data_IF_783557943549
#
_entry.id   IF_783557943549
#
_cell.length_a   1.000
_cell.length_b   1.000
_cell.length_c   1.000
_cell.angle_alpha   90.00
_cell.angle_beta   90.00
_cell.angle_gamma   90.00
#
_symmetry.space_group_name_H-M   'P 1'
#
loop_
_entity.id
_entity.type
_entity.pdbx_description
1 polymer ?
#
# COMPACT_ATOMS: atom_id res chain seq x y z
N UNK A 1 -33.65 -9.36 -14.88
CA UNK A 1 -33.74 -8.96 -13.52
C UNK A 1 -32.83 -7.83 -13.32
N UNK A 2 -32.43 -6.87 -14.41
CA UNK A 2 -31.41 -6.11 -14.45
C UNK A 2 -31.81 -4.99 -14.99
N UNK A 3 -32.45 -4.48 -15.68
CA UNK A 3 -32.96 -3.36 -16.04
C UNK A 3 -33.57 -1.84 -14.98
N UNK A 4 -34.48 -2.82 -14.81
CA UNK A 4 -35.45 -1.87 -13.55
C UNK A 4 -34.44 -1.55 -11.70
N UNK A 5 -33.75 -2.66 -11.88
CA UNK A 5 -32.67 -2.50 -10.68
C UNK A 5 -31.67 -1.15 -10.87
N UNK A 6 -31.20 -1.25 -12.73
CA UNK A 6 -30.49 0.12 -13.06
C UNK A 6 -31.17 1.23 -12.46
N UNK A 7 -32.26 1.57 -13.14
CA UNK A 7 -32.94 2.61 -13.00
C UNK A 7 -33.50 2.71 -11.98
N UNK A 8 -33.84 2.25 -11.07
CA UNK A 8 -33.69 2.44 -9.60
C UNK A 8 -32.79 3.00 -8.78
N UNK A 9 -31.22 2.48 -9.45
CA UNK A 9 -30.26 2.71 -8.69
C UNK A 9 -30.03 4.04 -9.23
N UNK A 10 -29.98 4.62 -10.54
CA UNK A 10 -29.43 6.06 -11.13
C UNK A 10 -30.76 6.89 -10.52
N UNK A 11 -32.31 6.75 -10.28
CA UNK A 11 -33.03 7.75 -9.38
C UNK A 11 -32.29 7.99 -8.28
N UNK A 12 -31.85 7.01 -7.72
CA UNK A 12 -31.24 7.59 -5.97
C UNK A 12 -29.62 7.81 -5.91
N UNK A 13 -29.39 7.64 -7.28
CA UNK A 13 -27.82 8.81 -7.46
C UNK A 13 -27.78 9.73 -7.78
N UNK A 14 -28.89 10.38 -8.96
CA UNK A 14 -29.01 11.28 -8.74
C UNK A 14 -30.81 11.67 -8.81
N UNK A 15 -31.03 11.89 -7.70
CA UNK A 15 -32.16 12.83 -7.39
C UNK A 15 -32.33 14.07 -7.87
N UNK A 16 -31.01 14.60 -8.34
CA UNK A 16 -31.48 16.18 -8.58
C UNK A 16 -31.48 16.67 -10.16
N UNK A 17 -31.29 15.24 -10.74
CA UNK A 17 -32.12 15.41 -12.38
C UNK A 17 -33.82 15.62 -12.10
N UNK A 18 -34.05 16.80 -12.56
CA UNK A 18 -35.32 17.31 -13.27
C UNK A 18 -34.99 16.85 -14.43
N UNK A 19 -35.79 15.44 -14.51
CA UNK A 19 -36.67 15.26 -15.76
C UNK A 19 -36.05 13.61 -15.99
N UNK A 20 -36.59 12.56 -17.29
CA UNK A 20 -36.90 11.33 -17.90
C UNK A 20 -35.63 11.36 -17.77
N UNK A 21 -34.99 10.28 -17.50
CA UNK A 21 -33.45 9.60 -17.24
C UNK A 21 -32.84 9.09 -18.72
N UNK A 22 -32.14 10.08 -19.18
CA UNK A 22 -31.41 9.47 -20.21
C UNK A 22 -30.75 8.61 -21.13
N UNK A 23 -31.19 8.05 -21.95
CA UNK A 23 -31.52 6.35 -22.50
C UNK A 23 -30.47 6.12 -22.52
N UNK A 24 -29.77 6.57 -23.27
CA UNK A 24 -28.06 6.40 -23.21
C UNK A 24 -27.20 5.98 -22.04
N UNK A 25 -27.33 6.59 -20.81
CA UNK A 25 -26.82 6.37 -19.51
C UNK A 25 -27.42 5.40 -19.03
N UNK A 26 -28.91 4.60 -19.37
CA UNK A 26 -29.60 3.75 -18.87
C UNK A 26 -28.58 2.15 -20.53
N UNK A 27 -28.62 2.66 -21.43
CA UNK A 27 -27.90 1.91 -22.01
C UNK A 27 -26.46 1.47 -21.71
N UNK A 28 -25.60 2.97 -21.35
CA UNK A 28 -24.49 2.23 -20.89
C UNK A 28 -24.24 1.42 -19.57
N UNK A 29 -25.09 1.63 -18.91
CA UNK A 29 -25.30 0.82 -17.54
C UNK A 29 -25.46 -0.55 -17.64
N UNK A 30 -26.53 -0.51 -18.66
CA UNK A 30 -26.66 -1.69 -18.56
C UNK A 30 -25.76 -2.66 -19.62
N UNK A 31 -25.04 -2.18 -20.60
CA UNK A 31 -23.64 -2.87 -20.98
C UNK A 31 -22.70 -3.07 -20.29
N UNK A 32 -22.54 -2.71 -19.01
CA UNK A 32 -21.83 -2.42 -18.08
C UNK A 32 -22.37 -3.47 -16.68
N UNK A 33 -23.55 -3.40 -17.01
CA UNK A 33 -23.89 -5.12 -16.14
C UNK A 33 -23.91 -6.24 -16.91
N UNK A 34 -23.85 -6.27 -17.68
CA UNK A 34 -23.68 -7.63 -18.53
C UNK A 34 -22.39 -7.87 -18.77
N UNK A 35 -21.16 -6.62 -19.00
CA UNK A 35 -20.00 -7.34 -18.98
C UNK A 35 -19.43 -7.69 -17.69
N UNK A 36 -19.99 -7.01 -16.82
CA UNK A 36 -19.82 -7.28 -15.24
C UNK A 36 -20.10 -8.57 -14.59
N UNK A 37 -21.28 -9.09 -15.33
CA UNK A 37 -21.32 -10.95 -15.20
C UNK A 37 -20.53 -12.18 -15.83
N UNK A 38 -19.38 -11.31 -16.79
CA UNK A 38 -18.92 -12.51 -17.68
C UNK A 38 -17.68 -12.63 -17.00
N UNK A 39 -17.45 -10.68 -16.84
CA UNK A 39 -15.68 -10.79 -15.72
C UNK A 39 -15.82 -11.06 -14.30
N UNK A 40 -16.80 -10.89 -13.48
CA UNK A 40 -16.90 -11.14 -11.88
C UNK A 40 -17.84 -12.14 -11.71
N UNK A 41 -17.80 -13.69 -12.08
CA UNK A 41 -18.49 -14.71 -12.22
C UNK A 41 -18.27 -15.41 -10.86
N UNK A 42 -17.23 -14.56 -9.77
CA UNK A 42 -17.55 -15.29 -8.42
C UNK A 42 -17.24 -13.19 -7.61
N UNK A 43 -18.16 -13.45 -6.82
CA UNK A 43 -18.45 -12.26 -5.84
C UNK A 43 -19.15 -13.07 -4.92
N UNK A 44 -19.38 -12.55 -3.91
CA UNK A 44 -20.06 -12.79 -2.72
C UNK A 44 -21.63 -12.65 -2.88
N UNK A 45 -22.49 -12.97 -2.33
CA UNK A 45 -23.76 -12.45 -1.95
C UNK A 45 -24.06 -11.06 -1.95
N UNK A 46 -23.49 -10.53 -0.97
CA UNK A 46 -24.24 -9.08 -0.69
C UNK A 46 -22.97 -8.52 -1.44
N UNK A 47 -22.10 -8.90 -1.96
CA UNK A 47 -21.29 -7.76 -3.42
C UNK A 47 -22.40 -7.93 -5.04
N UNK A 48 -23.30 -9.18 -5.00
CA UNK A 48 -24.04 -9.38 -6.23
C UNK A 48 -25.17 -8.47 -5.92
N UNK A 49 -25.77 -7.90 -4.74
CA UNK A 49 -26.65 -7.29 -5.03
C UNK A 49 -26.35 -5.60 -5.12
N UNK A 50 -25.33 -5.45 -4.46
CA UNK A 50 -24.89 -4.14 -4.89
C UNK A 50 -23.91 -4.43 -6.54
N UNK A 51 -24.19 -4.93 -7.35
CA UNK A 51 -23.19 -4.94 -8.89
C UNK A 51 -24.23 -3.89 -9.33
N UNK A 52 -25.08 -3.75 -9.59
CA UNK A 52 -26.22 -3.19 -10.55
C UNK A 52 -25.80 -1.70 -10.10
N UNK A 53 -26.32 -1.32 -8.94
CA UNK A 53 -25.72 0.22 -8.26
C UNK A 53 -24.61 0.18 -8.21
N UNK A 54 -23.44 -0.40 -8.12
CA UNK A 54 -21.73 -0.21 -8.84
C UNK A 54 -21.65 0.48 -10.19
N UNK A 55 -22.36 -0.57 -11.36
CA UNK A 55 -22.50 -0.11 -12.22
C UNK A 55 -23.55 0.49 -12.94
N UNK A 56 -24.28 1.26 -12.44
CA UNK A 56 -24.81 2.45 -12.57
C UNK A 56 -24.49 4.35 -12.05
N UNK A 57 -23.54 3.39 -10.47
CA UNK A 57 -22.35 4.63 -10.52
C UNK A 57 -21.26 5.28 -11.06
N UNK A 58 -20.79 3.89 -11.46
CA UNK A 58 -19.73 3.76 -13.08
C UNK A 58 -19.75 4.15 -14.39
N UNK A 59 -21.40 4.39 -14.49
CA UNK A 59 -22.19 4.93 -15.82
C UNK A 59 -22.12 6.64 -15.40
N UNK A 60 -22.58 6.83 -14.40
CA UNK A 60 -22.98 8.43 -13.89
C UNK A 60 -21.28 8.80 -13.90
N UNK A 61 -20.09 8.46 -13.49
CA UNK A 61 -19.09 8.60 -13.21
C UNK A 61 -18.22 9.50 -14.67
N UNK A 62 -18.26 8.20 -16.07
CA UNK A 62 -18.12 8.46 -17.12
C UNK A 62 -18.56 9.41 -18.23
N UNK A 63 -19.87 9.36 -17.77
CA UNK A 63 -20.82 10.27 -18.81
C UNK A 63 -20.96 11.52 -17.79
N UNK A 64 -20.09 11.70 -16.86
CA UNK A 64 -20.05 12.99 -16.14
C UNK A 64 -20.02 14.35 -16.94
N UNK A 65 -18.70 14.51 -17.60
CA UNK A 65 -18.38 15.43 -18.36
C UNK A 65 -19.32 15.74 -19.57
N UNK A 66 -20.11 14.84 -20.37
CA UNK A 66 -20.81 14.59 -21.42
C UNK A 66 -21.80 15.14 -20.96
N UNK A 67 -23.03 14.49 -19.82
CA UNK A 67 -24.01 15.21 -19.63
C UNK A 67 -24.32 15.88 -18.84
N UNK A 68 -23.50 16.86 -18.01
CA UNK A 68 -23.06 17.89 -17.13
C UNK A 68 -23.90 17.00 -15.99
N UNK A 69 -23.73 16.15 -15.47
CA UNK A 69 -24.51 15.45 -13.96
C UNK A 69 -23.63 16.06 -12.85
N UNK A 70 -24.76 16.48 -11.90
CA UNK A 70 -24.47 16.95 -10.83
C UNK A 70 -23.99 16.08 -9.95
N UNK A 71 -23.60 16.26 -8.56
CA UNK A 71 -23.00 15.91 -7.91
C UNK A 71 -23.14 14.54 -7.23
N UNK A 72 -22.65 13.53 -7.80
CA UNK A 72 -23.14 12.13 -7.24
C UNK A 72 -23.25 11.44 -5.88
N UNK A 73 -24.80 11.26 -5.00
CA UNK A 73 -24.45 11.22 -3.89
C UNK A 73 -24.87 9.66 -3.59
N UNK A 74 -23.47 8.56 -3.19
CA UNK A 74 -23.20 7.65 -3.05
C UNK A 74 -23.65 6.60 -1.67
N UNK A 75 -25.61 6.25 -1.84
CA UNK A 75 -26.14 5.51 -0.70
C UNK A 75 -26.57 4.24 -1.08
N UNK A 76 -24.83 3.08 -1.26
CA UNK A 76 -25.31 1.57 -1.74
C UNK A 76 -25.96 1.06 -0.50
N UNK A 77 -26.42 -0.22 -0.99
CA UNK A 77 -27.39 -1.78 -0.16
C UNK A 77 -26.37 -2.11 0.63
N UNK A 78 -25.10 -2.33 0.50
CA UNK A 78 -24.44 -2.97 1.01
C UNK A 78 -23.52 -1.96 2.19
N UNK A 79 -22.81 -2.54 3.05
CA UNK A 79 -21.86 -1.97 4.20
C UNK A 79 -20.50 -0.75 2.90
N UNK A 80 -20.46 0.28 3.16
CA UNK A 80 -19.03 0.26 2.55
C UNK A 80 -18.22 0.31 2.88
N UNK A 81 -17.05 -0.74 3.24
CA UNK A 81 -16.17 -1.44 3.04
C UNK A 81 -16.16 -2.55 1.80
N UNK A 82 -17.20 -3.18 1.85
CA UNK A 82 -18.07 -3.83 1.05
C UNK A 82 -18.11 -3.22 -0.40
N UNK A 83 -18.74 -2.34 -0.33
CA UNK A 83 -19.02 -1.03 -1.95
C UNK A 83 -17.71 -0.90 -2.09
N UNK A 84 -16.99 -0.03 -1.62
CA UNK A 84 -15.83 0.30 -2.21
C UNK A 84 -14.70 -0.79 -2.54
N UNK A 85 -14.87 -1.91 -1.81
CA UNK A 85 -13.73 -2.99 -2.70
C UNK A 85 -14.77 -3.29 -4.23
N UNK A 86 -15.93 -3.82 -3.66
CA UNK A 86 -16.92 -4.04 -5.33
C UNK A 86 -16.47 -2.96 -6.40
N UNK A 87 -16.71 -1.66 -6.08
CA UNK A 87 -16.88 -0.58 -6.94
C UNK A 87 -15.33 -0.10 -7.65
N UNK A 88 -14.11 -0.53 -6.98
CA UNK A 88 -12.99 -0.27 -7.26
C UNK A 88 -12.59 -1.81 -8.37
N UNK A 89 -12.94 -2.68 -8.03
CA UNK A 89 -12.65 -4.10 -8.82
C UNK A 89 -13.12 -3.71 -9.87
N UNK A 90 -14.30 -3.32 -10.16
CA UNK A 90 -15.30 -3.06 -11.25
C UNK A 90 -15.01 -1.91 -12.18
N UNK A 91 -14.28 -1.44 -11.52
CA UNK A 91 -14.15 -0.23 -11.80
C UNK A 91 -12.63 -0.04 -13.06
N UNK A 92 -11.54 -1.63 -12.57
CA UNK A 92 -10.39 -1.69 -12.86
C UNK A 92 -10.79 -3.07 -13.82
N UNK A 93 -11.66 -3.47 -13.66
CA UNK A 93 -12.25 -4.72 -14.79
C UNK A 93 -12.68 -4.35 -16.01
N UNK A 94 -13.48 -3.43 -15.93
CA UNK A 94 -14.76 -2.46 -17.00
C UNK A 94 -13.99 -1.77 -17.39
N UNK A 95 -12.78 -1.39 -17.76
CA UNK A 95 -12.14 0.04 -18.47
C UNK A 95 -13.15 0.98 -19.38
N UNK A 96 -13.05 1.75 -19.95
CA UNK A 96 -13.49 2.92 -20.68
C UNK A 96 -13.08 2.02 -21.99
N UNK A 97 -14.05 1.67 -22.68
CA UNK A 97 -14.07 1.26 -24.34
C UNK A 97 -13.65 2.62 -25.18
N UNK A 98 -14.04 3.61 -24.73
CA UNK A 98 -14.24 4.95 -25.36
C UNK A 98 -13.18 5.72 -24.94
N UNK A 99 -12.13 5.09 -24.06
CA UNK A 99 -10.52 6.05 -24.16
C UNK A 99 -9.55 5.36 -25.27
N UNK A 100 -9.67 4.10 -25.91
CA UNK A 100 -8.46 3.63 -26.44
C UNK A 100 -8.97 3.29 -28.28
N UNK A 101 -10.12 4.42 -28.70
CA UNK A 101 -10.28 4.38 -30.12
C UNK A 101 -9.31 5.24 -30.85
N UNK A 102 -7.91 4.92 -30.92
CA UNK A 102 -6.83 5.12 -31.80
C UNK A 102 -6.94 4.01 -32.91
N UNK A 103 -7.74 3.75 -34.03
CA UNK A 103 -7.11 2.90 -35.26
C UNK A 103 -6.35 2.06 -35.65
N UNK A 104 -5.88 1.25 -34.45
CA UNK A 104 -4.75 0.01 -34.89
C UNK A 104 -5.26 -1.17 -35.89
N UNK A 105 -4.26 -0.71 -36.62
CA UNK A 105 -4.79 -1.97 -38.09
C UNK A 105 -4.72 -3.59 -37.57
N UNK A 106 -5.48 -4.53 -38.26
CA UNK A 106 -5.41 -5.61 -37.56
C UNK A 106 -4.06 -6.78 -37.70
N UNK A 107 -3.45 -6.99 -36.80
CA UNK A 107 -2.58 -8.13 -36.43
C UNK A 107 -3.11 -9.20 -36.67
N UNK A 108 -2.64 -10.48 -38.04
CA UNK A 108 -2.75 -11.99 -37.93
C UNK A 108 -2.95 -12.26 -36.90
N UNK A 109 -3.75 -13.04 -36.95
CA UNK A 109 -4.03 -15.05 -36.10
C UNK A 109 -2.73 -15.96 -35.97
N UNK A 110 -2.30 -16.29 -35.02
CA UNK A 110 -1.85 -17.36 -34.77
C UNK A 110 -2.36 -18.81 -34.13
N UNK A 111 -2.33 -19.19 -34.62
CA UNK A 111 -3.10 -20.79 -34.12
C UNK A 111 -2.20 -21.37 -32.58
N UNK A 112 -3.34 -22.45 -31.79
CA UNK A 112 -2.46 -22.55 -30.54
C UNK A 112 -2.30 -24.28 -30.31
N UNK A 113 -1.22 -24.45 -29.54
CA UNK A 113 -0.93 -25.54 -28.82
C UNK A 113 -0.04 -26.42 -29.08
N UNK A 114 0.78 -27.52 -28.17
CA UNK A 114 0.17 -28.32 -27.19
C UNK A 114 0.90 -28.79 -25.80
N UNK A 115 0.33 -28.98 -24.86
CA UNK A 115 0.23 -29.39 -23.49
C UNK A 115 1.54 -30.21 -22.76
N UNK A 116 1.56 -30.12 -21.97
CA UNK A 116 2.66 -31.17 -20.75
C UNK A 116 2.75 -30.00 -19.21
N UNK A 117 2.62 -30.85 -18.59
CA UNK A 117 1.66 -31.63 -17.28
C UNK A 117 2.01 -31.84 -16.05
N UNK A 118 1.12 -31.17 -14.77
CA UNK A 118 1.51 -31.71 -13.71
C UNK A 118 2.19 -31.08 -12.47
N UNK A 119 2.24 -30.74 -11.86
CA UNK A 119 1.63 -30.55 -10.21
C UNK A 119 1.09 -30.06 -9.55
N UNK A 120 0.31 -30.06 -9.12
CA UNK A 120 -0.92 -29.01 -7.74
C UNK A 120 -0.25 -29.68 -6.47
N UNK A 121 0.19 -28.56 -5.96
CA UNK A 121 -0.10 -27.96 -4.15
C UNK A 121 -0.44 -27.20 -4.12
N UNK A 122 -1.12 -26.76 -3.15
CA UNK A 122 -1.47 -25.48 -2.93
C UNK A 122 -0.54 -24.23 -1.52
N UNK A 123 0.34 -23.57 -1.89
CA UNK A 123 0.56 -22.64 -0.75
C UNK A 123 -0.33 -20.95 -1.06
N UNK A 124 -0.57 -21.18 0.27
CA UNK A 124 -1.51 -19.70 0.25
C UNK A 124 -0.64 -18.63 0.21
N UNK A 125 -0.98 -18.04 -0.57
CA UNK A 125 -0.40 -16.17 -0.36
C UNK A 125 -1.11 -15.56 0.07
N UNK A 126 -0.67 -15.29 1.55
CA UNK A 126 -0.65 -14.04 1.94
C UNK A 126 0.67 -13.61 1.80
N UNK A 127 0.10 -12.23 0.91
CA UNK A 127 0.76 -11.16 0.63
C UNK A 127 0.37 -10.07 -0.53
N UNK A 128 -0.37 -8.93 0.24
CA UNK A 128 -0.56 -7.91 -1.41
C UNK A 128 0.14 -7.13 -1.92
N UNK A 129 0.43 -8.28 -3.21
CA UNK A 129 0.67 -7.08 -4.23
C UNK A 129 0.11 -6.73 -5.12
N UNK A 130 -0.56 -5.98 -4.73
CA UNK A 130 -1.17 -4.86 -5.87
C UNK A 130 -0.69 -4.64 -6.75
N UNK A 131 -1.31 -4.82 -7.89
CA UNK A 131 -0.53 -4.56 -9.36
C UNK A 131 -0.32 -3.01 -9.78
N UNK A 132 0.54 -2.59 -8.71
CA UNK A 132 1.35 -1.40 -9.51
C UNK A 132 1.93 -2.13 -10.74
N UNK A 133 1.52 -1.15 -11.57
CA UNK A 133 2.25 -1.59 -13.04
C UNK A 133 3.88 -1.26 -12.64
N UNK A 134 4.75 -2.64 -13.35
CA UNK A 134 5.81 -2.92 -13.06
C UNK A 134 7.34 -1.37 -12.82
N UNK A 135 6.76 -0.47 -11.73
CA UNK A 135 7.78 0.84 -11.61
C UNK A 135 8.86 0.40 -10.61
N UNK A 136 9.59 0.01 -11.36
CA UNK A 136 11.57 0.31 -10.22
C UNK A 136 11.38 0.38 -9.27
N UNK A 137 11.05 -0.97 -8.67
CA UNK A 137 11.43 -1.05 -6.62
C UNK A 137 12.38 -0.81 -6.27
N UNK A 138 13.12 -0.12 -5.34
CA UNK A 138 13.81 -0.19 -5.08
C UNK A 138 14.70 -1.78 -4.35
N UNK A 139 16.05 -2.04 -4.45
CA UNK A 139 16.30 -3.28 -4.04
C UNK A 139 16.11 -3.62 -2.86
N UNK A 140 16.03 -4.76 -2.80
CA UNK A 140 15.96 -5.54 -0.98
C UNK A 140 16.64 -5.17 -0.39
N UNK A 141 17.96 -5.01 -0.82
CA UNK A 141 19.33 -4.37 0.63
C UNK A 141 18.69 -3.01 0.97
N UNK A 142 18.15 -1.87 0.44
CA UNK A 142 17.81 -0.72 1.06
C UNK A 142 17.27 -0.66 2.43
N UNK A 143 16.34 -1.41 2.43
CA UNK A 143 16.08 -1.28 3.91
C UNK A 143 17.14 -2.04 5.07
N UNK A 144 17.81 -3.09 4.84
CA UNK A 144 18.89 -3.33 6.06
C UNK A 144 20.17 -1.98 5.88
N UNK A 145 20.08 -1.23 4.92
CA UNK A 145 20.82 -0.14 4.90
C UNK A 145 20.62 1.05 5.77
N UNK A 146 19.01 1.37 5.13
CA UNK A 146 18.21 2.71 6.22
C UNK A 146 18.67 1.78 7.98
N UNK A 147 18.12 0.82 7.96
CA UNK A 147 18.01 0.05 9.37
C UNK A 147 19.66 0.40 9.87
N UNK A 148 20.63 0.18 9.16
CA UNK A 148 22.22 0.38 9.89
C UNK A 148 22.26 1.64 10.43
N UNK A 149 21.96 2.60 9.17
CA UNK A 149 21.59 4.20 9.19
C UNK A 149 21.07 4.70 10.64
N UNK A 150 19.88 3.88 10.92
CA UNK A 150 18.85 4.84 12.08
C UNK A 150 19.24 4.12 13.19
N UNK A 151 20.15 2.63 13.11
CA UNK A 151 20.74 2.60 14.32
C UNK A 151 21.56 3.09 14.85
N UNK A 152 23.00 3.69 14.08
CA UNK A 152 23.92 4.56 14.15
C UNK A 152 23.48 5.72 14.70
N UNK A 153 22.42 6.14 14.41
CA UNK A 153 21.81 7.89 14.83
C UNK A 153 21.21 7.43 16.08
N UNK A 154 20.99 5.94 16.34
CA UNK A 154 19.83 6.02 17.48
C UNK A 154 18.29 6.95 17.32
N UNK A 155 18.06 6.51 16.05
CA UNK A 155 16.78 7.22 15.89
C UNK A 155 15.95 6.24 15.08
N UNK A 156 14.92 4.91 15.24
CA UNK A 156 14.73 4.21 14.38
C UNK A 156 13.34 4.93 14.04
N UNK A 157 12.86 5.45 14.41
CA UNK A 157 11.51 6.47 13.81
C UNK A 157 12.02 7.28 12.59
N UNK A 158 13.04 7.58 12.44
CA UNK A 158 13.37 7.98 10.30
C UNK A 158 13.09 6.54 9.74
N UNK A 159 13.09 5.21 10.10
CA UNK A 159 13.21 4.39 8.70
C UNK A 159 11.82 4.55 7.88
N UNK A 160 10.63 4.04 8.62
CA UNK A 160 9.20 4.60 6.92
C UNK A 160 9.75 5.32 6.54
N UNK A 161 9.79 7.22 6.86
CA UNK A 161 9.85 8.37 6.39
C UNK A 161 11.23 8.22 5.25
N UNK A 162 12.30 7.41 5.47
CA UNK A 162 13.25 7.28 5.05
C UNK A 162 13.28 6.38 3.63
N UNK A 163 12.84 5.09 4.01
CA UNK A 163 12.23 4.48 2.82
C UNK A 163 11.21 4.98 1.77
N UNK A 164 10.39 5.77 2.79
CA UNK A 164 8.99 6.48 1.65
C UNK A 164 9.67 7.22 0.34
N UNK A 165 11.15 8.08 1.39
CA UNK A 165 11.30 8.92 0.22
C UNK A 165 12.30 8.28 -0.97
N UNK A 166 13.13 7.26 -0.46
CA UNK A 166 14.07 6.28 -1.74
C UNK A 166 13.22 5.96 -2.67
N UNK A 167 12.02 5.22 -2.34
CA UNK A 167 10.81 4.86 -3.20
C UNK A 167 10.21 5.72 -3.98
N UNK A 168 10.05 7.11 -3.19
CA UNK A 168 9.48 7.82 -4.25
C UNK A 168 10.58 8.48 -5.19
N UNK A 169 11.60 8.55 -5.37
CA UNK A 169 12.55 9.08 -5.57
C UNK A 169 13.25 8.44 -6.74
N UNK A 170 13.60 6.66 -6.19
CA UNK A 170 14.15 6.13 -6.84
C UNK A 170 13.43 5.63 -8.73
N UNK A 171 12.47 5.87 -9.16
CA UNK A 171 11.96 6.09 -9.98
C UNK A 171 12.17 7.13 -11.11
N UNK A 172 12.64 8.21 -10.50
CA UNK A 172 12.79 9.44 -10.52
C UNK A 172 14.40 9.48 -11.62
N UNK A 173 14.86 8.93 -10.38
CA UNK A 173 16.34 8.29 -10.82
C UNK A 173 16.36 7.21 -11.98
N UNK A 174 15.66 6.62 -11.97
CA UNK A 174 16.10 5.52 -13.26
C UNK A 174 15.41 6.02 -14.68
N UNK A 175 14.47 7.01 -14.35
CA UNK A 175 14.32 7.53 -15.85
C UNK A 175 15.30 8.76 -15.94
N UNK A 176 15.68 9.66 -15.01
CA UNK A 176 17.05 10.44 -15.34
C UNK A 176 18.22 9.78 -16.21
N UNK A 177 18.62 8.59 -15.73
CA UNK A 177 19.65 7.68 -15.85
C UNK A 177 19.51 7.12 -17.34
N UNK A 178 18.23 6.41 -17.53
CA UNK A 178 17.71 5.95 -19.04
C UNK A 178 17.85 7.60 -20.43
N UNK A 179 17.21 8.17 -19.73
CA UNK A 179 17.75 9.29 -20.74
C UNK A 179 18.48 10.39 -20.79
N UNK A 180 19.84 10.43 -20.07
CA UNK A 180 21.09 10.48 -20.36
C UNK A 180 21.50 9.37 -21.20
N UNK A 181 21.28 8.07 -21.01
CA UNK A 181 21.95 7.22 -22.28
C UNK A 181 21.52 7.24 -23.60
N UNK A 182 20.46 8.03 -24.05
CA UNK A 182 19.69 7.96 -25.15
C UNK A 182 20.58 9.31 -25.80
N UNK A 183 20.99 10.53 -25.35
CA UNK A 183 21.62 11.48 -26.05
C UNK A 183 22.88 10.84 -27.56
N UNK A 184 22.53 11.72 -28.32
CA UNK A 184 22.90 10.76 -29.33
C UNK A 184 24.20 12.04 -30.08
N UNK A 185 25.21 11.11 -29.11
CA UNK A 185 26.24 11.30 -29.39
C UNK A 185 27.14 9.70 -30.12
N UNK A 186 27.06 10.05 -31.40
CA UNK A 186 28.45 9.22 -31.98
C UNK A 186 27.70 7.86 -33.11
N UNK A 187 27.46 7.86 -33.89
CA UNK A 187 27.42 6.82 -35.04
C UNK A 187 26.92 5.81 -34.88
N UNK A 188 25.35 5.03 -35.29
CA UNK A 188 25.17 3.25 -35.03
C UNK A 188 25.91 2.61 -36.03
N UNK A 189 26.61 2.04 -34.98
CA UNK A 189 27.23 0.28 -35.19
C UNK A 189 25.93 -0.42 -34.90
N UNK A 190 25.44 -1.25 -35.77
CA UNK A 190 24.24 -2.55 -36.00
C UNK A 190 24.72 -3.34 -34.22
N UNK A 191 23.79 -2.87 -34.03
CA UNK A 191 23.93 -4.19 -32.32
C UNK A 191 22.67 -4.54 -32.05
N UNK A 192 22.92 -5.60 -31.92
CA UNK A 192 21.45 -6.51 -32.13
C UNK A 192 20.72 -6.13 -31.16
N UNK A 193 19.08 -6.64 -31.36
CA UNK A 193 18.04 -5.98 -30.27
C UNK A 193 17.95 -6.86 -28.76
N UNK A 194 18.70 -6.54 -28.04
CA UNK A 194 18.20 -6.85 -26.73
C UNK A 194 18.81 -6.36 -25.63
N UNK A 195 18.55 -4.69 -25.50
CA UNK A 195 19.45 -3.68 -24.74
C UNK A 195 18.22 -2.38 -24.18
N UNK A 196 16.93 -3.33 -24.06
CA UNK A 196 16.10 -2.46 -23.41
C UNK A 196 15.76 -2.99 -21.84
N UNK A 197 16.81 -3.41 -21.10
CA UNK A 197 16.44 -3.21 -19.73
C UNK A 197 16.61 -1.94 -19.10
N UNK A 198 16.13 -1.78 -17.94
CA UNK A 198 15.81 -0.52 -17.72
C UNK A 198 17.50 -0.23 -17.24
N UNK A 199 17.42 1.22 -17.24
CA UNK A 199 18.90 1.81 -16.69
C UNK A 199 19.07 1.77 -15.37
N UNK A 200 19.53 0.24 -14.97
CA UNK A 200 19.58 0.04 -13.69
C UNK A 200 20.38 1.58 -12.97
N UNK A 201 20.09 2.18 -11.91
CA UNK A 201 20.80 3.27 -11.00
C UNK A 201 22.08 2.40 -10.41
N UNK A 202 22.53 2.87 -10.49
CA UNK A 202 24.20 2.47 -10.47
C UNK A 202 23.97 2.69 -8.15
N UNK A 203 24.71 1.36 -8.06
CA UNK A 203 24.32 0.98 -6.31
C UNK A 203 25.14 2.56 -5.64
N UNK A 204 26.43 3.28 -6.07
CA UNK A 204 26.87 3.86 -5.67
C UNK A 204 25.97 5.51 -5.73
N UNK A 205 24.99 5.32 -6.64
CA UNK A 205 24.00 6.84 -6.80
C UNK A 205 23.05 6.41 -5.90
N UNK A 206 22.27 5.16 -5.68
CA UNK A 206 21.32 4.54 -4.85
C UNK A 206 22.10 4.78 -3.40
N UNK A 207 23.24 4.43 -2.73
CA UNK A 207 23.52 4.64 -1.27
C UNK A 207 23.94 5.95 -1.27
N UNK A 208 24.37 7.04 -2.45
CA UNK A 208 24.38 8.61 -2.03
C UNK A 208 22.63 9.11 -1.81
N UNK A 209 22.09 8.61 -2.86
CA UNK A 209 20.57 8.84 -2.09
C UNK A 209 19.82 8.15 -0.50
N UNK A 210 20.23 7.31 -0.31
CA UNK A 210 20.09 6.75 0.61
C UNK A 210 20.80 7.65 2.09
N UNK A 211 21.42 8.54 1.61
CA UNK A 211 22.54 9.01 2.82
C UNK A 211 21.79 10.71 2.52
N UNK A 212 21.30 11.26 1.76
CA UNK A 212 20.98 12.44 1.63
C UNK A 212 19.52 12.50 1.92
N UNK A 213 18.89 11.43 1.36
CA UNK A 213 17.20 11.68 2.11
C UNK A 213 17.20 11.00 3.39
N UNK A 214 17.96 10.03 4.25
CA UNK A 214 18.48 10.01 5.43
C UNK A 214 18.67 11.67 6.83
N UNK A 215 19.46 12.17 5.74
CA UNK A 215 19.95 13.24 6.53
C UNK A 215 18.91 14.41 6.52
N UNK A 216 18.37 14.56 5.26
CA UNK A 216 16.91 15.39 5.28
C UNK A 216 15.80 15.38 5.90
N UNK A 217 15.10 13.83 6.16
CA UNK A 217 13.94 13.51 7.07
C UNK A 217 14.80 13.51 8.38
N UNK A 218 16.14 13.07 8.75
CA UNK A 218 16.57 13.48 10.06
C UNK A 218 16.45 14.61 10.80
N UNK A 219 16.97 15.55 9.78
CA UNK A 219 16.97 16.80 10.63
C UNK A 219 15.87 17.69 10.38
N UNK A 220 14.87 17.41 9.67
CA UNK A 220 13.40 18.02 9.85
C UNK A 220 12.83 17.50 10.74
N UNK A 221 13.25 15.85 11.38
CA UNK A 221 12.60 15.18 12.80
C UNK A 221 12.48 15.61 14.08
N UNK A 222 14.43 16.08 13.70
CA UNK A 222 14.69 16.86 15.59
C UNK A 222 14.09 18.45 15.27
N UNK A 223 13.92 18.82 14.19
CA UNK A 223 13.68 20.45 14.50
C UNK A 223 14.86 21.45 14.92
N UNK A 224 16.28 21.08 14.84
CA UNK A 224 17.33 21.63 15.29
C UNK A 224 18.20 22.28 14.58
N UNK A 225 18.08 23.36 14.43
CA UNK A 225 18.75 24.66 13.68
C UNK A 225 20.06 23.35 13.43
N UNK A 226 20.85 23.00 12.26
CA UNK A 226 22.10 22.20 12.42
C UNK A 226 22.72 23.31 11.75
N UNK A 227 24.34 23.63 12.49
CA UNK A 227 25.36 23.80 12.44
C UNK A 227 25.74 23.63 10.73
N UNK A 228 26.78 24.34 10.19
CA UNK A 228 27.58 23.53 9.41
C UNK A 228 28.21 22.16 9.50
N UNK A 229 29.27 22.57 10.97
CA UNK A 229 29.99 21.47 11.09
C UNK A 229 29.42 20.05 11.85
N UNK A 230 28.26 20.63 12.40
CA UNK A 230 27.63 19.40 12.85
C UNK A 230 26.70 18.70 11.85
N UNK A 231 26.65 19.48 10.48
CA UNK A 231 26.19 18.41 9.40
C UNK A 231 27.25 17.73 9.07
N UNK A 232 28.47 18.60 8.56
CA UNK A 232 29.39 18.32 8.37
C UNK A 232 29.84 15.99 8.81
N UNK A 233 29.90 16.78 10.49
CA UNK A 233 30.26 15.22 11.21
C UNK A 233 28.97 14.61 11.34
N UNK A 234 27.74 15.12 10.70
CA UNK A 234 26.43 14.01 10.57
C UNK A 234 26.81 13.02 8.83
N UNK A 235 27.32 14.01 8.32
CA UNK A 235 27.30 13.60 6.89
C UNK A 235 28.70 12.49 6.97
N UNK A 236 29.95 12.32 7.46
CA UNK A 236 30.99 11.83 7.73
C UNK A 236 30.55 10.42 8.43
N UNK A 237 29.77 10.67 9.33
CA UNK A 237 28.74 9.48 10.03
C UNK A 237 27.72 8.85 9.51
N UNK A 238 27.27 9.21 8.89
CA UNK A 238 25.85 8.30 7.73
C UNK A 238 26.99 7.61 6.65
N UNK A 239 28.10 8.63 6.07
CA UNK A 239 28.84 7.72 4.89
C UNK A 239 29.53 6.73 5.50
N UNK A 240 30.03 6.80 6.65
CA UNK A 240 31.49 5.44 7.41
C UNK A 240 30.11 4.58 7.71
N UNK A 241 29.23 4.62 8.06
CA UNK A 241 27.89 3.70 8.17
C UNK A 241 27.43 2.60 7.36
N UNK A 242 27.45 3.49 6.10
CA UNK A 242 26.53 3.03 4.64
C UNK A 242 27.90 1.83 4.04
N UNK A 243 28.93 2.79 4.06
CA UNK A 243 30.30 2.05 3.70
C UNK A 243 30.53 0.56 5.01
N UNK A 244 29.66 0.35 5.56
CA UNK A 244 29.99 -0.49 6.49
C UNK A 244 29.11 -2.13 6.08
N UNK A 245 27.84 -1.63 5.30
CA UNK A 245 27.73 -2.43 4.93
C UNK A 245 27.34 -3.06 3.73
N UNK A 246 27.46 -4.77 3.80
CA UNK A 246 27.52 -5.29 2.54
C UNK A 246 27.48 -5.37 1.22
N UNK A 247 26.73 -4.29 1.33
CA UNK A 247 26.07 -4.05 -0.21
C UNK A 247 27.06 -2.69 -0.45
N UNK A 248 27.71 -2.28 -0.11
CA UNK A 248 28.49 -1.10 -0.42
C UNK A 248 30.36 -1.49 -0.64
N UNK A 249 30.34 -3.23 -0.73
CA UNK A 249 31.73 -3.87 -0.88
C UNK A 249 32.75 -3.24 -1.96
N UNK A 250 31.70 -2.71 -2.68
CA UNK A 250 32.55 -2.03 -4.29
C UNK A 250 32.57 -0.77 -4.29
N UNK A 251 32.37 0.39 -3.29
CA UNK A 251 32.43 1.58 -3.03
C UNK A 251 33.16 2.08 -2.09
N UNK A 252 34.15 3.06 -2.58
CA UNK A 252 34.77 3.55 -2.18
C UNK A 252 34.17 4.88 -1.53
N UNK A 253 35.05 5.57 -0.43
CA UNK A 253 34.22 6.73 0.24
C UNK A 253 34.52 7.83 -0.96
N UNK A 254 35.63 7.91 -1.70
CA UNK A 254 35.96 9.01 -2.16
C UNK A 254 34.81 8.71 -3.32
N UNK A 255 34.77 7.89 -3.98
CA UNK A 255 33.20 8.11 -4.95
C UNK A 255 32.42 8.01 -4.54
N UNK A 256 31.70 7.97 -3.55
CA UNK A 256 30.45 7.98 -2.53
C UNK A 256 30.34 9.62 -2.17
N UNK A 257 31.39 10.21 -1.60
CA UNK A 257 30.81 11.73 -1.73
C UNK A 257 30.59 12.58 -2.80
N UNK A 258 31.31 12.54 -3.85
CA UNK A 258 30.76 13.45 -5.12
C UNK A 258 29.46 13.33 -5.12
N UNK A 259 29.45 11.41 -5.44
CA UNK A 259 27.73 11.13 -5.66
C UNK A 259 26.25 11.77 -4.83
N UNK A 260 26.88 12.16 -3.07
CA UNK A 260 26.51 12.60 -2.12
C UNK A 260 26.20 14.26 -2.51
N UNK A 261 27.19 15.29 -3.05
CA UNK A 261 26.86 16.52 -3.13
C UNK A 261 26.36 16.23 -4.68
N UNK A 262 26.43 15.66 -5.34
CA UNK A 262 25.64 16.22 -6.49
C UNK A 262 24.22 15.37 -6.42
N UNK A 263 23.54 14.49 -5.53
CA UNK A 263 22.33 14.05 -4.91
C UNK A 263 21.90 15.53 -4.51
N UNK A 264 22.54 15.91 -3.69
CA UNK A 264 22.23 17.42 -2.21
C UNK A 264 21.65 18.00 -3.38
N UNK A 265 22.48 18.14 -4.76
CA UNK A 265 22.05 19.74 -5.46
C UNK A 265 20.82 19.18 -6.28
N UNK A 266 20.90 18.45 -6.69
CA UNK A 266 19.58 17.42 -7.67
C UNK A 266 18.48 17.45 -6.56
N UNK A 267 18.50 17.37 -5.01
CA UNK A 267 17.46 17.38 -3.97
C UNK A 267 16.67 18.84 -4.23
N UNK A 268 17.81 20.07 -4.16
CA UNK A 268 17.42 21.31 -4.53
C UNK A 268 16.28 21.80 -6.08
N UNK A 269 17.26 21.32 -6.95
CA UNK A 269 16.89 21.66 -7.70
C UNK A 269 15.28 20.60 -8.79
N UNK A 270 15.30 19.88 -8.31
CA UNK A 270 14.27 19.08 -8.61
C UNK A 270 13.00 19.10 -7.62
N UNK A 271 12.97 20.39 -6.27
CA UNK A 271 12.31 20.16 -5.37
C UNK A 271 12.08 18.97 -4.76
N UNK A 272 12.59 18.26 -4.02
CA UNK A 272 12.44 16.89 -3.64
C UNK A 272 11.96 17.41 -2.09
N UNK A 273 12.09 18.83 -1.36
CA UNK A 273 11.57 19.23 -0.30
C UNK A 273 9.98 19.39 -0.32
N UNK A 274 9.71 19.59 -1.53
CA UNK A 274 8.35 19.79 -2.24
C UNK A 274 7.21 18.83 -2.08
N UNK A 275 7.69 17.59 -2.03
CA UNK A 275 6.92 16.52 -2.36
C UNK A 275 6.30 16.11 -1.35
N UNK A 276 5.28 15.47 -1.51
CA UNK A 276 4.33 15.10 -0.11
C UNK A 276 5.28 14.18 0.59
N UNK A 277 6.14 13.32 0.24
CA UNK A 277 6.76 12.49 0.86
C UNK A 277 7.51 12.98 2.28
N UNK A 278 8.29 14.22 1.24
CA UNK A 278 8.86 15.40 2.60
C UNK A 278 7.84 16.06 3.78
N UNK A 279 6.87 16.19 2.76
CA UNK A 279 5.90 17.41 3.29
C UNK A 279 5.06 16.70 4.63
N UNK A 280 4.99 15.22 4.57
CA UNK A 280 4.04 14.19 5.65
C UNK A 280 5.44 14.18 6.70
N UNK A 281 6.83 14.48 6.75
CA UNK A 281 7.63 14.01 8.07
C UNK A 281 7.64 15.81 8.74
N UNK A 282 6.72 15.37 9.63
CA UNK A 282 6.91 16.38 11.10
C UNK A 282 7.96 16.13 12.09
N UNK A 283 8.34 17.14 13.28
CA UNK A 283 9.24 16.88 13.90
C UNK A 283 8.57 16.22 14.85
N UNK A 284 9.10 15.17 15.28
CA UNK A 284 8.33 14.63 16.83
C UNK A 284 8.96 14.98 18.03
N UNK A 285 7.27 15.76 18.27
CA UNK A 285 7.38 16.92 19.12
C UNK A 285 7.69 15.70 20.75
N UNK A 286 8.73 16.42 21.25
CA UNK A 286 9.02 16.04 22.52
C UNK A 286 8.18 16.19 23.74
N UNK A 287 6.93 15.03 23.62
CA UNK A 287 5.84 14.74 24.41
C UNK A 287 4.74 14.14 24.38
N UNK A 288 4.70 12.96 23.12
CA UNK A 288 3.97 11.95 23.23
C UNK A 288 4.86 10.64 23.19
N UNK A 289 5.41 10.94 25.13
CA UNK A 289 5.40 9.57 25.92
C UNK A 289 4.03 8.66 24.77
N UNK A 290 4.62 7.57 25.09
CA UNK A 290 2.82 6.88 24.08
C UNK A 290 2.16 6.60 25.52
N UNK A 291 1.27 7.12 25.97
CA UNK A 291 0.22 6.51 26.80
C UNK A 291 -0.10 5.65 26.75
N UNK A 292 0.67 4.59 27.08
CA UNK A 292 0.43 3.43 27.60
C UNK A 292 -0.88 3.69 28.53
N UNK A 293 -2.11 3.34 28.05
CA UNK A 293 -3.38 2.90 29.15
C UNK A 293 -2.65 2.62 29.95
N UNK A 294 -2.77 3.68 31.37
CA UNK A 294 -2.70 2.93 33.02
C UNK A 294 -3.45 1.91 32.96
N UNK A 295 -2.71 1.06 33.50
CA UNK A 295 -3.37 -0.23 34.27
C UNK A 295 -3.29 -0.13 35.33
N UNK A 296 -3.87 0.82 36.06
CA UNK A 296 -4.47 0.79 37.57
C UNK A 296 -4.00 -0.88 38.57
N UNK A 297 -3.38 -0.56 39.18
CA UNK A 297 -3.45 -2.20 39.80
C UNK A 297 -1.99 -2.53 40.34
N UNK A 298 -1.82 -1.44 41.66
CA UNK A 298 -0.48 -1.81 42.58
C UNK A 298 -0.79 -3.26 43.41
N UNK A 299 0.15 -4.23 42.73
CA UNK A 299 0.04 -5.20 44.24
C UNK A 299 2.03 -5.93 43.55
N UNK A 300 2.86 -5.64 44.74
CA UNK A 300 4.53 -5.50 44.90
C UNK A 300 4.43 -7.02 45.78
N UNK A 301 5.02 -8.15 44.84
CA UNK A 301 6.47 -9.78 45.48
C UNK A 301 7.17 -9.98 44.87
N UNK A 302 8.26 -9.29 45.56
CA UNK A 302 9.27 -9.86 45.50
C UNK A 302 10.10 -11.56 43.86
N UNK A 303 11.35 -10.87 43.83
CA UNK A 303 11.88 -11.67 43.15
C UNK A 303 12.39 -13.28 43.57
N UNK A 304 12.27 -13.80 42.63
CA UNK A 304 12.22 -15.62 42.58
C UNK A 304 12.63 -16.09 40.92
N UNK A 305 14.41 -16.72 41.73
CA UNK A 305 14.85 -17.16 40.38
C UNK A 305 14.22 -18.80 39.72
N UNK A 306 15.17 -18.70 38.46
CA UNK A 306 14.99 -19.92 37.36
C UNK A 306 14.08 -20.52 37.27
N UNK A 307 13.51 -20.56 35.67
CA UNK A 307 13.97 -21.51 35.18
C UNK A 307 14.34 -21.18 33.60
N UNK A 308 15.78 -21.62 33.12
CA UNK A 308 16.38 -21.32 31.60
C UNK A 308 15.33 -22.65 30.94
N UNK A 309 14.56 -22.50 30.09
CA UNK A 309 13.96 -23.47 29.09
C UNK A 309 14.26 -22.42 27.69
N UNK A 310 15.47 -22.28 26.61
CA UNK A 310 15.82 -22.04 25.97
C UNK A 310 14.51 -22.35 24.84
N UNK A 311 14.22 -21.04 23.70
CA UNK A 311 13.26 -21.36 22.85
C UNK A 311 12.63 -20.08 22.31
N UNK A 312 14.00 -19.44 21.76
CA UNK A 312 13.25 -18.58 20.53
C UNK A 312 12.78 -17.12 20.69
N UNK A 313 12.76 -16.20 20.21
CA UNK A 313 11.88 -14.79 20.97
C UNK A 313 11.14 -14.81 19.76
N UNK A 314 10.11 -15.34 19.46
CA UNK A 314 9.27 -14.71 18.34
C UNK A 314 7.82 -14.12 19.47
N UNK A 315 8.40 -13.21 19.75
CA UNK A 315 7.15 -12.18 20.59
C UNK A 315 5.95 -11.74 19.71
N UNK A 316 4.90 -12.23 20.06
CA UNK A 316 3.77 -12.21 19.21
C UNK A 316 2.97 -12.61 18.31
N UNK A 317 3.36 -13.76 17.92
CA UNK A 317 2.24 -14.22 17.10
C UNK A 317 2.30 -16.01 17.32
N UNK A 318 1.05 -16.77 18.18
CA UNK A 318 1.11 -18.05 18.57
C UNK A 318 0.32 -18.33 19.76
N UNK A 319 0.00 -17.80 20.50
CA UNK A 319 -0.46 -18.17 21.43
C UNK A 319 -1.46 -17.55 21.88
N UNK A 320 -2.31 -16.45 21.59
CA UNK A 320 -3.35 -15.60 22.21
C UNK A 320 -4.78 -16.33 21.32
N UNK A 321 -5.17 -17.55 22.08
CA UNK A 321 -6.86 -17.70 21.50
C UNK A 321 -7.54 -16.15 21.53
N UNK A 322 -8.20 -16.33 20.87
CA UNK A 322 -9.03 -15.33 20.58
C UNK A 322 -10.26 -14.96 21.58
N UNK A 323 -10.69 -14.74 22.48
CA UNK A 323 -11.64 -14.29 23.26
C UNK A 323 -13.08 -14.86 22.47
N UNK A 324 -13.13 -14.28 21.16
CA UNK A 324 -13.64 -14.93 20.54
C UNK A 324 -14.28 -16.59 19.86
N UNK A 325 -13.56 -17.07 20.53
CA UNK A 325 -12.96 -18.63 20.44
C UNK A 325 -13.08 -19.21 21.39
N UNK A 326 -12.43 -19.02 22.34
CA UNK A 326 -12.48 -19.22 23.76
C UNK A 326 -14.03 -19.82 24.61
N UNK A 327 -14.32 -20.80 24.67
CA UNK A 327 -15.49 -21.16 24.68
C UNK A 327 -15.41 -21.87 26.36
N UNK A 328 -14.16 -21.57 27.04
CA UNK A 328 -13.90 -22.81 28.04
C UNK A 328 -12.95 -21.99 28.68
N UNK A 329 -13.11 -20.31 28.74
CA UNK A 329 -11.84 -19.49 29.45
C UNK A 329 -12.90 -19.57 30.88
N UNK A 330 -11.99 -18.99 31.85
CA UNK A 330 -12.35 -18.43 33.07
C UNK A 330 -13.58 -17.40 33.24
N UNK A 331 -13.72 -16.08 32.29
CA UNK A 331 -14.43 -15.70 31.96
C UNK A 331 -16.25 -16.09 31.87
N UNK A 332 -15.87 -16.85 30.55
CA UNK A 332 -16.75 -17.38 29.98
C UNK A 332 -17.59 -18.52 30.93
N UNK A 333 -17.26 -19.20 31.66
CA UNK A 333 -17.21 -19.86 32.36
C UNK A 333 -18.04 -19.13 34.14
N UNK A 334 -17.70 -18.64 34.09
CA UNK A 334 -18.32 -17.38 35.13
C UNK A 334 -19.88 -16.79 34.91
N UNK A 335 -19.66 -16.25 33.58
CA UNK A 335 -20.74 -15.79 32.85
C UNK A 335 -21.91 -16.83 32.32
N UNK A 336 -21.60 -18.24 31.90
CA UNK A 336 -22.30 -19.36 32.10
C UNK A 336 -22.72 -19.86 33.27
N UNK A 337 -22.27 -19.59 34.35
CA UNK A 337 -22.90 -20.22 35.72
C UNK A 337 -23.92 -19.50 36.16
N UNK A 338 -23.40 -17.76 36.08
CA UNK A 338 -24.57 -16.54 36.28
C UNK A 338 -25.60 -17.26 35.26
N UNK A 339 -25.93 -17.28 34.13
CA UNK A 339 -26.79 -17.60 33.38
C UNK A 339 -27.10 -18.65 33.70
N UNK A 340 -26.75 -20.34 33.81
CA UNK A 340 -27.25 -21.41 34.42
C UNK A 340 -27.87 -21.02 35.93
N UNK A 341 -27.98 -20.56 36.72
CA UNK A 341 -28.36 -20.05 37.98
C UNK A 341 -29.58 -18.93 38.07
N UNK A 342 -29.37 -18.50 37.23
CA UNK A 342 -30.88 -17.52 36.34
C UNK A 342 -32.01 -18.44 35.99
N UNK A 343 -31.28 -19.20 35.08
CA UNK A 343 -32.57 -20.41 34.09
C UNK A 343 -32.99 -21.45 35.11
N UNK A 344 -32.20 -21.86 35.93
CA UNK A 344 -32.79 -22.88 37.17
C UNK A 344 -33.60 -22.48 37.66
N UNK A 345 -33.14 -21.09 38.73
CA UNK A 345 -34.55 -20.10 39.68
C UNK A 345 -35.63 -19.99 38.56
N UNK A 346 -35.51 -19.54 37.16
CA UNK A 346 -36.65 -19.29 36.88
C UNK A 346 -37.81 -21.03 35.99
N UNK A 347 -36.90 -21.90 36.27
CA UNK A 347 -37.40 -23.42 36.52
C UNK A 347 -37.88 -23.67 37.14
N UNK A 348 -37.90 -23.34 38.51
CA UNK A 348 -38.41 -23.54 39.73
C UNK A 348 -39.38 -22.69 40.12
N UNK A 349 -39.76 -21.42 40.08
CA UNK A 349 -40.42 -20.87 39.93
C UNK A 349 -41.95 -21.23 38.98
N UNK A 350 -41.43 -21.92 38.09
CA UNK A 350 -42.33 -22.54 36.49
C UNK A 350 -42.81 -23.90 37.21
N UNK A 351 -42.09 -24.46 38.10
CA UNK A 351 -42.70 -25.78 38.77
C UNK A 351 -43.41 -25.76 40.42
N UNK A 352 -43.44 -24.52 40.83
CA UNK A 352 -44.14 -23.78 42.33
C UNK A 352 -45.06 -23.51 41.79
N UNK A 353 -45.46 -23.08 40.41
CA UNK A 353 -46.54 -22.47 39.94
C UNK A 353 -47.84 -23.61 39.27
#
# INVERSE_FOLDING_TARGET
MSRASIEQALTGLVPTLSGPLPPELIELALSLLTRSQTVATSLKSDEEIARPYACAQLACERLKKRLNLPSITSRPPCPPRIYKKLYNYLSSALPDSFANSEPQTPRKKAVPAPAASVRNTPKTPLSTKRGRESNAEPPEWVVPAIRALAKAFEYPAVIPHVYTGVESIYPLLARMSAAAAESPSKRPKRATASALSSADVSDTRLLGLIVVVFLLVFSRMRDVDVSVDKYNEWLVKATSTVLKNPSAQHVTSEELVPVIEQTMAMAKEEGWLQMQWFESVKPVADGEEMEGVEMTGNMNVKSGALHLRSGSPYIGLGTMMQDATDYLGERQQEDYAKWKAQILARVENIEAA
#
